data_IF_140698211471
#
_entry.id   IF_140698211471
#
_cell.length_a   1.000
_cell.length_b   1.000
_cell.length_c   1.000
_cell.angle_alpha   90.00
_cell.angle_beta   90.00
_cell.angle_gamma   90.00
#
_symmetry.space_group_name_H-M   'P 1'
#
loop_
_entity.id
_entity.type
_entity.pdbx_description
1 polymer ?
#
# COMPACT_ATOMS: atom_id res chain seq x y z
N UNK A 1 27.65 24.80 -13.18
CA UNK A 1 26.99 23.69 -12.20
C UNK A 1 26.64 24.71 -10.97
N UNK A 2 27.22 25.99 -10.60
CA UNK A 2 26.59 26.78 -9.91
C UNK A 2 25.67 27.42 -9.81
N UNK A 3 25.06 27.72 -11.15
CA UNK A 3 23.87 28.16 -11.59
C UNK A 3 22.34 27.16 -11.43
N UNK A 4 23.44 26.07 -11.13
CA UNK A 4 21.91 24.54 -11.18
C UNK A 4 21.64 24.92 -9.18
N UNK A 5 22.75 25.05 -8.87
CA UNK A 5 22.84 24.90 -7.38
C UNK A 5 21.91 26.04 -6.63
N UNK A 6 22.35 27.23 -7.61
CA UNK A 6 21.83 28.38 -7.03
C UNK A 6 19.81 28.30 -7.22
N UNK A 7 20.06 27.77 -8.86
CA UNK A 7 18.95 28.05 -8.46
C UNK A 7 17.88 26.62 -8.08
N UNK A 8 18.40 25.82 -7.56
CA UNK A 8 17.93 24.45 -6.49
C UNK A 8 17.91 24.82 -5.77
N UNK A 9 18.52 25.55 -4.86
CA UNK A 9 18.55 26.33 -3.36
C UNK A 9 17.01 27.55 -3.65
N UNK A 10 17.43 28.00 -4.35
CA UNK A 10 15.88 28.44 -4.48
C UNK A 10 14.66 28.01 -4.68
N UNK A 11 14.70 27.06 -5.41
CA UNK A 11 13.48 26.26 -5.64
C UNK A 11 13.06 25.37 -3.70
N UNK A 12 14.37 24.87 -3.65
CA UNK A 12 13.99 24.24 -2.02
C UNK A 12 13.78 25.36 -1.01
N UNK A 13 14.51 26.11 -0.76
CA UNK A 13 13.81 27.19 -0.12
C UNK A 13 12.64 27.84 0.10
N UNK A 14 11.94 27.79 -1.17
CA UNK A 14 10.39 28.02 -1.09
C UNK A 14 9.45 27.06 -1.01
N UNK A 15 9.70 25.78 0.04
CA UNK A 15 9.38 24.35 0.34
C UNK A 15 9.25 24.06 1.76
N UNK A 16 8.95 24.21 2.45
CA UNK A 16 9.15 23.95 3.79
C UNK A 16 9.74 22.56 4.45
N UNK A 17 9.84 22.51 5.58
CA UNK A 17 11.06 21.35 5.83
C UNK A 17 10.80 19.83 5.75
N UNK A 18 9.81 19.73 5.33
CA UNK A 18 9.57 18.30 5.16
C UNK A 18 9.98 18.30 3.96
N UNK A 19 10.82 18.32 3.02
CA UNK A 19 11.06 17.88 1.94
C UNK A 19 12.94 17.65 2.14
N UNK A 20 13.64 16.99 2.83
CA UNK A 20 14.77 16.57 2.52
C UNK A 20 14.41 14.76 2.22
N UNK A 21 13.76 14.72 2.15
CA UNK A 21 13.85 13.13 1.00
C UNK A 21 14.39 13.77 -0.24
N UNK A 22 13.68 14.61 -0.54
CA UNK A 22 13.77 15.04 -2.30
C UNK A 22 15.12 15.35 -2.88
N UNK A 23 15.91 15.66 -1.99
CA UNK A 23 17.36 15.69 -2.22
C UNK A 23 18.05 14.98 -2.12
N UNK A 24 17.78 13.80 -1.60
CA UNK A 24 18.90 12.29 -1.46
C UNK A 24 18.14 11.63 -2.44
N UNK A 25 17.18 12.01 -3.29
CA UNK A 25 16.07 11.47 -4.49
C UNK A 25 16.77 11.76 -5.81
N UNK A 26 16.76 13.37 -6.01
CA UNK A 26 17.41 13.89 -6.64
C UNK A 26 18.93 13.13 -6.96
N UNK A 27 19.76 13.33 -5.70
CA UNK A 27 20.56 13.36 -6.09
C UNK A 27 21.35 11.78 -5.84
N UNK A 28 20.67 10.90 -5.47
CA UNK A 28 20.88 9.63 -6.32
C UNK A 28 20.66 9.39 -7.38
N UNK A 29 19.43 9.73 -8.31
CA UNK A 29 18.97 10.00 -9.50
C UNK A 29 20.10 10.79 -10.42
N UNK A 30 20.74 12.08 -9.85
CA UNK A 30 21.39 12.10 -10.63
C UNK A 30 23.29 11.83 -10.66
N UNK A 31 23.19 10.79 -9.60
CA UNK A 31 24.44 9.74 -9.96
C UNK A 31 24.34 9.30 -10.77
N UNK A 32 23.33 8.22 -10.71
CA UNK A 32 22.98 7.18 -11.17
C UNK A 32 23.32 7.75 -12.55
N UNK A 33 22.49 8.84 -13.26
CA UNK A 33 22.09 9.10 -14.17
C UNK A 33 23.58 9.73 -14.67
N UNK A 34 24.59 9.99 -13.98
CA UNK A 34 25.64 10.48 -13.94
C UNK A 34 27.21 9.27 -14.12
N UNK A 35 26.76 7.97 -13.64
CA UNK A 35 27.42 6.95 -13.72
C UNK A 35 26.94 6.22 -15.01
N UNK A 36 25.88 6.16 -15.97
CA UNK A 36 25.35 5.76 -16.76
C UNK A 36 25.50 6.43 -18.02
N UNK A 37 25.63 7.96 -17.91
CA UNK A 37 25.95 8.62 -18.76
C UNK A 37 27.13 8.97 -19.13
N UNK A 38 28.32 8.31 -18.18
CA UNK A 38 29.52 8.53 -18.08
C UNK A 38 30.51 8.40 -19.34
N UNK A 39 29.46 7.03 -19.58
CA UNK A 39 30.10 6.26 -21.04
C UNK A 39 29.49 6.99 -22.59
N UNK A 40 28.64 8.05 -22.72
CA UNK A 40 28.08 8.62 -23.55
C UNK A 40 29.41 9.92 -23.39
N UNK A 41 30.11 10.48 -24.09
CA UNK A 41 30.75 11.68 -24.71
C UNK A 41 30.16 12.46 -25.33
N UNK A 42 28.88 12.36 -25.76
CA UNK A 42 28.45 13.23 -26.97
C UNK A 42 27.73 14.70 -26.50
N UNK A 43 27.54 15.59 -27.31
CA UNK A 43 27.25 16.83 -26.56
C UNK A 43 25.30 16.97 -27.09
N UNK A 44 25.09 15.99 -27.56
CA UNK A 44 23.17 15.99 -27.30
C UNK A 44 23.15 15.15 -26.63
N UNK A 45 23.61 14.28 -25.44
CA UNK A 45 23.58 14.08 -24.07
C UNK A 45 23.06 14.71 -23.54
N UNK A 46 23.54 16.03 -22.79
CA UNK A 46 23.59 16.70 -22.65
C UNK A 46 22.63 17.83 -23.00
N UNK A 47 21.58 18.02 -24.04
CA UNK A 47 20.93 18.29 -24.05
C UNK A 47 19.41 17.14 -23.78
N UNK A 48 19.62 15.95 -23.73
CA UNK A 48 18.47 14.86 -24.09
C UNK A 48 18.87 14.74 -21.89
N UNK A 49 20.03 14.73 -21.21
CA UNK A 49 19.53 14.78 -19.83
C UNK A 49 19.01 15.90 -19.20
N UNK A 50 19.34 17.14 -20.03
CA UNK A 50 18.18 18.43 -19.35
C UNK A 50 16.97 18.38 -19.38
N UNK A 51 16.77 17.64 -20.95
CA UNK A 51 15.41 17.29 -21.30
C UNK A 51 14.44 16.60 -20.23
N UNK A 52 14.78 15.35 -20.18
CA UNK A 52 14.25 14.19 -19.15
C UNK A 52 14.19 14.89 -18.03
N UNK A 53 15.28 15.68 -16.82
CA UNK A 53 15.11 16.29 -15.63
C UNK A 53 14.00 17.62 -15.73
N UNK A 54 14.06 18.05 -16.81
CA UNK A 54 12.80 18.92 -17.04
C UNK A 54 11.48 18.67 -17.15
N UNK A 55 11.36 17.49 -17.78
CA UNK A 55 10.04 16.12 -18.19
C UNK A 55 9.76 15.84 -16.56
N UNK A 56 10.84 15.49 -16.08
CA UNK A 56 10.79 15.01 -14.50
C UNK A 56 10.45 16.03 -14.18
N UNK A 57 10.47 17.25 -13.69
CA UNK A 57 10.29 18.19 -12.98
C UNK A 57 8.70 18.58 -12.95
N UNK A 58 8.27 18.60 -14.44
CA UNK A 58 7.13 18.86 -14.99
C UNK A 58 5.87 17.89 -14.46
N UNK A 59 6.29 16.83 -14.42
CA UNK A 59 5.39 15.41 -14.27
C UNK A 59 5.20 15.58 -12.35
N UNK A 60 6.44 15.84 -11.66
CA UNK A 60 6.58 16.26 -10.12
C UNK A 60 5.47 16.80 -9.92
N UNK A 61 5.64 18.44 -10.25
CA UNK A 61 5.14 19.28 -10.47
C UNK A 61 3.51 19.25 -10.56
N UNK A 62 3.37 18.49 -12.13
CA UNK A 62 1.86 18.29 -12.46
C UNK A 62 1.32 17.20 -10.85
N UNK A 63 1.80 16.71 -10.34
CA UNK A 63 1.57 15.38 -9.41
C UNK A 63 1.32 16.11 -8.50
N UNK A 64 1.80 17.09 -7.35
CA UNK A 64 1.57 17.99 -6.58
C UNK A 64 0.95 18.90 -6.57
N UNK A 65 0.78 19.75 -7.85
CA UNK A 65 -0.18 20.56 -7.88
C UNK A 65 -1.89 20.02 -7.88
N UNK A 66 -1.72 18.26 -8.34
CA UNK A 66 -3.16 17.65 -8.49
C UNK A 66 -2.97 16.93 -7.45
N UNK A 67 -2.40 16.73 -6.35
CA UNK A 67 -2.72 16.11 -4.98
C UNK A 67 -3.21 17.74 -4.23
N UNK A 68 -2.42 18.79 -4.39
CA UNK A 68 -2.82 20.00 -3.54
C UNK A 68 -4.62 20.04 -4.07
N UNK A 69 -4.59 20.40 -5.30
CA UNK A 69 -6.10 20.35 -5.64
C UNK A 69 -7.38 19.29 -5.19
N UNK A 70 -6.78 17.87 -5.59
CA UNK A 70 -7.41 16.99 -4.39
C UNK A 70 -7.74 16.95 -3.19
N UNK A 71 -6.83 17.18 -2.61
CA UNK A 71 -6.82 17.47 -0.77
C UNK A 71 -7.90 18.44 -0.92
N UNK A 72 -7.84 19.81 -1.56
CA UNK A 72 -8.45 21.12 -1.20
C UNK A 72 -10.01 20.39 -1.46
N UNK A 73 -10.15 19.57 -2.55
CA UNK A 73 -11.75 19.31 -2.71
C UNK A 73 -11.97 18.48 -1.48
N UNK A 74 -11.72 17.71 -0.80
CA UNK A 74 -11.09 16.45 0.33
C UNK A 74 -11.65 17.69 1.30
N UNK A 75 -10.76 18.61 1.96
CA UNK A 75 -11.16 19.15 3.29
C UNK A 75 -12.62 19.89 3.53
N UNK A 76 -13.26 20.36 2.13
CA UNK A 76 -14.11 20.69 2.30
C UNK A 76 -15.08 19.44 2.01
N UNK A 77 -15.38 18.53 2.56
CA UNK A 77 -16.46 17.18 2.60
C UNK A 77 -16.18 16.58 4.12
N UNK A 78 -17.11 16.49 4.61
CA UNK A 78 -16.93 15.91 5.71
C UNK A 78 -15.82 15.14 6.62
N UNK A 79 -15.52 14.27 5.76
CA UNK A 79 -13.95 13.01 5.41
C UNK A 79 -12.90 13.30 6.18
N UNK A 80 -13.02 13.00 7.76
CA UNK A 80 -11.68 13.19 8.64
C UNK A 80 -11.56 12.12 8.55
N UNK A 81 -10.52 11.61 7.64
CA UNK A 81 -9.66 10.61 7.32
C UNK A 81 -8.24 10.58 6.33
N UNK A 82 -7.54 11.77 6.65
CA UNK A 82 -6.64 12.43 5.66
C UNK A 82 -5.43 10.96 5.06
N UNK A 83 -5.19 10.15 5.77
CA UNK A 83 -4.24 8.87 5.15
C UNK A 83 -5.38 8.52 3.71
N UNK A 84 -6.48 7.88 4.32
CA UNK A 84 -7.43 7.40 2.82
C UNK A 84 -7.46 8.16 1.43
N UNK A 85 -7.70 9.50 1.52
CA UNK A 85 -7.31 10.35 0.82
C UNK A 85 -5.69 10.56 -0.09
N UNK A 86 -4.73 10.28 0.76
CA UNK A 86 -3.59 10.44 0.71
C UNK A 86 -3.41 9.30 -0.53
N UNK A 87 -3.93 8.49 -0.21
CA UNK A 87 -3.02 6.99 -0.87
C UNK A 87 -4.23 6.69 -1.96
N UNK A 88 -6.00 7.45 -1.79
CA UNK A 88 -6.63 7.50 -2.98
C UNK A 88 -6.35 8.32 -4.38
N UNK A 89 -5.61 9.32 -3.55
CA UNK A 89 -5.37 10.59 -4.81
C UNK A 89 -4.17 10.04 -5.24
N UNK A 90 -3.27 9.08 -4.78
CA UNK A 90 -2.16 8.11 -5.81
C UNK A 90 -2.92 7.81 -6.68
N UNK A 91 -4.07 6.72 -6.15
CA UNK A 91 -4.51 5.83 -7.13
C UNK A 91 -4.71 6.54 -8.36
N UNK A 92 -5.86 7.53 -8.03
CA UNK A 92 -6.85 8.22 -9.41
C UNK A 92 -5.41 9.25 -9.86
N UNK A 93 -4.28 9.33 -9.93
CA UNK A 93 -3.43 10.12 -10.22
C UNK A 93 -2.67 9.26 -11.45
N UNK A 94 -2.58 8.01 -10.60
CA UNK A 94 -1.63 6.79 -11.57
C UNK A 94 -2.85 6.71 -12.96
N UNK A 95 -4.43 6.14 -12.09
CA UNK A 95 -5.09 5.99 -13.07
C UNK A 95 -5.55 6.76 -14.25
N UNK A 96 -5.31 8.51 -14.13
CA UNK A 96 -5.52 9.71 -14.97
C UNK A 96 -4.50 9.48 -15.69
N UNK A 97 -3.11 9.21 -15.70
CA UNK A 97 -2.01 9.06 -16.60
C UNK A 97 -2.09 8.00 -17.45
N UNK A 98 -2.05 6.95 -16.73
CA UNK A 98 -1.92 5.44 -17.56
C UNK A 98 -3.02 5.33 -18.36
N UNK A 99 -4.36 5.89 -18.42
CA UNK A 99 -5.86 6.00 -19.22
C UNK A 99 -5.07 7.21 -20.34
N UNK A 100 -4.64 8.40 -19.78
CA UNK A 100 -4.38 9.39 -20.95
C UNK A 100 -3.52 8.66 -21.95
N UNK A 101 -2.09 8.37 -20.96
CA UNK A 101 -1.06 7.57 -22.08
C UNK A 101 -1.77 6.57 -22.82
N UNK A 102 -2.34 5.57 -22.27
CA UNK A 102 -2.30 4.68 -23.17
C UNK A 102 -3.87 5.01 -24.52
N UNK A 103 -4.68 6.16 -24.57
CA UNK A 103 -4.98 6.43 -25.50
C UNK A 103 -4.46 7.79 -26.23
N UNK A 104 -3.16 8.07 -25.83
CA UNK A 104 -2.17 8.39 -26.76
C UNK A 104 -1.45 7.94 -27.35
N UNK A 105 -1.00 7.03 -26.62
CA UNK A 105 -0.17 5.80 -27.42
C UNK A 105 -0.66 5.03 -28.40
N UNK A 106 -2.28 4.40 -28.34
CA UNK A 106 -2.45 4.06 -29.53
C UNK A 106 -3.57 5.09 -30.11
N UNK A 107 -3.51 6.09 -30.11
CA UNK A 107 -3.64 6.83 -31.25
C UNK A 107 -2.04 7.66 -31.79
N UNK A 108 -1.01 7.14 -31.13
CA UNK A 108 0.21 7.24 -31.74
C UNK A 108 0.90 6.45 -32.81
N UNK A 109 0.23 5.10 -32.15
CA UNK A 109 0.69 4.09 -33.05
C UNK A 109 -0.06 3.93 -34.18
N UNK A 110 -1.50 4.23 -34.11
CA UNK A 110 -3.03 4.01 -35.26
C UNK A 110 -2.30 5.20 -36.21
N UNK A 111 -1.60 6.51 -35.65
CA UNK A 111 -1.41 7.43 -36.77
C UNK A 111 -0.24 7.82 -37.34
N UNK A 112 1.02 7.02 -36.86
CA UNK A 112 2.15 7.26 -37.46
C UNK A 112 2.54 5.80 -37.27
N UNK A 113 2.73 4.83 -36.48
CA UNK A 113 3.49 3.86 -36.98
C UNK A 113 3.08 2.69 -37.63
N UNK A 114 1.78 2.44 -37.77
CA UNK A 114 0.51 1.50 -39.03
C UNK A 114 1.23 2.17 -39.98
N UNK A 115 0.72 3.53 -40.54
CA UNK A 115 0.98 3.63 -41.83
C UNK A 115 1.90 3.36 -42.46
N UNK A 116 3.40 3.72 -41.67
CA UNK A 116 4.36 3.45 -42.31
C UNK A 116 5.04 2.29 -42.49
N UNK A 117 4.78 1.27 -41.43
CA UNK A 117 4.22 -0.17 -41.32
C UNK A 117 4.01 -0.70 -42.88
N UNK A 118 2.43 -0.24 -43.19
CA UNK A 118 1.96 -0.58 -44.37
C UNK A 118 2.46 0.10 -45.75
N UNK A 119 3.05 1.13 -45.52
CA UNK A 119 3.54 1.82 -46.28
C UNK A 119 5.29 1.03 -46.95
N UNK A 120 5.73 0.45 -45.96
CA UNK A 120 7.16 -0.29 -46.38
C UNK A 120 6.83 -1.97 -46.25
N UNK A 121 5.94 -2.28 -46.22
CA UNK A 121 5.32 -3.91 -46.55
C UNK A 121 4.70 -3.99 -47.70
N UNK A 122 4.12 -3.14 -47.99
CA UNK A 122 3.60 -2.83 -49.79
C UNK A 122 4.89 -3.15 -50.54
N UNK A 123 5.96 -2.04 -49.79
CA UNK A 123 6.93 -2.08 -51.02
C UNK A 123 8.07 -3.46 -50.77
N UNK A 124 8.16 -4.42 -50.17
CA UNK A 124 8.86 -5.25 -49.41
C UNK A 124 8.24 -6.44 -48.49
N UNK A 125 8.17 -7.60 -49.82
CA UNK A 125 7.61 -8.78 -49.69
C UNK A 125 7.73 -9.58 -48.41
N UNK A 126 7.13 -10.84 -47.87
CA UNK A 126 6.43 -10.68 -46.78
C UNK A 126 7.40 -11.22 -45.79
N UNK A 127 8.53 -11.10 -45.69
CA UNK A 127 9.91 -11.52 -45.15
C UNK A 127 10.17 -10.58 -43.95
N UNK A 128 9.68 -9.85 -43.15
CA UNK A 128 9.85 -9.00 -42.57
C UNK A 128 9.58 -10.29 -40.50
N UNK A 129 9.95 -11.03 -40.93
CA UNK A 129 9.84 -11.76 -39.33
C UNK A 129 9.74 -11.73 -38.10
N UNK A 130 9.78 -10.11 -37.90
CA UNK A 130 9.19 -9.35 -36.61
C UNK A 130 9.44 -7.95 -36.88
N UNK A 131 8.18 -7.55 -37.00
CA UNK A 131 7.25 -5.94 -37.14
C UNK A 131 7.73 -5.46 -36.17
N UNK A 132 7.54 -6.22 -34.80
CA UNK A 132 7.88 -5.99 -33.13
C UNK A 132 9.33 -4.42 -33.00
N UNK A 133 10.81 -4.86 -34.39
CA UNK A 133 11.92 -4.35 -34.54
C UNK A 133 12.01 -3.25 -35.40
N UNK A 134 10.46 -2.59 -36.23
CA UNK A 134 10.73 -1.69 -36.90
C UNK A 134 10.93 -0.22 -36.41
N UNK A 135 12.04 -0.12 -38.05
CA UNK A 135 12.90 1.03 -37.21
C UNK A 135 12.20 2.28 -38.26
N UNK A 136 11.10 3.13 -38.19
CA UNK A 136 10.93 4.23 -38.63
C UNK A 136 10.60 5.08 -37.66
N UNK A 137 11.63 5.85 -37.22
CA UNK A 137 11.28 6.76 -36.63
C UNK A 137 11.28 8.39 -36.54
N UNK A 138 10.96 9.34 -36.87
CA UNK A 138 11.25 10.72 -36.19
C UNK A 138 11.89 11.01 -34.92
N UNK A 139 12.65 11.26 -34.75
CA UNK A 139 13.67 10.81 -33.30
C UNK A 139 13.17 11.79 -32.24
N UNK A 140 12.81 13.36 -32.98
CA UNK A 140 12.24 14.19 -31.87
C UNK A 140 11.09 13.68 -31.46
N UNK A 141 9.71 12.94 -32.30
CA UNK A 141 8.60 12.43 -31.69
C UNK A 141 8.75 11.62 -30.72
N UNK A 142 9.98 10.51 -31.21
CA UNK A 142 10.08 9.20 -29.74
C UNK A 142 10.67 9.41 -29.07
N UNK A 143 11.89 10.53 -29.06
CA UNK A 143 12.65 11.36 -27.87
C UNK A 143 11.19 12.12 -27.34
N UNK A 144 10.38 12.82 -27.19
CA UNK A 144 9.70 13.30 -26.51
C UNK A 144 8.49 11.93 -25.68
N UNK A 145 8.04 11.20 -26.40
CA UNK A 145 7.15 10.01 -25.92
C UNK A 145 8.03 9.39 -24.45
N UNK A 146 9.22 9.36 -25.56
CA UNK A 146 10.33 8.30 -24.17
C UNK A 146 10.59 9.41 -22.75
N UNK A 147 10.66 10.86 -23.11
CA UNK A 147 11.20 11.77 -21.89
C UNK A 147 10.03 11.74 -20.89
N UNK A 148 8.63 11.33 -21.84
CA UNK A 148 7.12 11.91 -20.63
C UNK A 148 7.17 10.17 -19.82
N UNK A 149 7.43 9.15 -21.08
CA UNK A 149 6.82 7.51 -19.97
C UNK A 149 7.84 7.46 -19.33
N UNK A 150 9.62 7.59 -19.61
CA UNK A 150 10.47 7.62 -18.28
C UNK A 150 10.44 8.22 -17.08
N UNK A 151 10.30 9.62 -17.23
CA UNK A 151 9.60 10.86 -15.91
C UNK A 151 8.79 10.48 -15.02
N UNK A 152 7.53 10.03 -15.91
CA UNK A 152 6.66 9.15 -15.14
C UNK A 152 6.84 8.22 -14.78
N UNK A 153 7.60 6.79 -15.07
CA UNK A 153 7.68 5.36 -14.06
C UNK A 153 9.20 5.85 -13.24
N UNK A 154 9.67 7.58 -13.34
CA UNK A 154 10.97 7.02 -12.50
C UNK A 154 10.37 8.02 -11.07
N UNK A 155 9.29 8.96 -11.42
CA UNK A 155 8.55 9.28 -10.38
C UNK A 155 7.34 8.69 -9.83
N UNK A 156 7.38 7.40 -10.16
CA UNK A 156 6.24 6.14 -9.15
C UNK A 156 7.12 5.29 -8.87
N UNK A 157 8.73 5.48 -9.01
CA UNK A 157 9.56 4.67 -8.57
C UNK A 157 9.84 4.79 -7.53
N UNK A 158 10.05 6.56 -7.40
CA UNK A 158 10.41 7.79 -6.56
C UNK A 158 9.64 7.29 -5.19
N UNK A 159 8.11 7.57 -5.28
CA UNK A 159 7.21 7.20 -4.22
C UNK A 159 6.95 5.96 -3.73
N UNK A 160 7.15 4.61 -4.55
CA UNK A 160 7.12 3.64 -3.93
C UNK A 160 8.16 3.39 -2.95
N UNK A 161 9.40 4.22 -3.48
CA UNK A 161 10.75 4.28 -2.50
C UNK A 161 10.50 4.73 -1.32
N UNK A 162 9.88 5.41 -1.34
CA UNK A 162 9.27 5.96 -0.20
C UNK A 162 8.08 5.42 0.44
N UNK A 163 7.53 5.05 0.39
CA UNK A 163 6.56 4.12 0.92
C UNK A 163 7.35 2.23 1.21
N UNK A 164 9.11 2.63 0.98
CA UNK A 164 9.32 1.03 1.50
C UNK A 164 8.69 -0.40 0.71
N UNK A 165 8.61 -0.19 -0.59
CA UNK A 165 8.04 -0.54 -1.59
C UNK A 165 8.99 -0.90 -2.55
N UNK A 166 10.18 -1.31 -2.25
CA UNK A 166 11.35 -1.94 -2.78
C UNK A 166 11.49 -2.35 -4.11
N UNK A 167 10.65 -3.35 -4.20
CA UNK A 167 10.26 -4.40 -5.49
C UNK A 167 9.58 -3.55 -6.82
N UNK A 168 8.47 -3.24 -5.68
CA UNK A 168 7.63 -2.41 -6.92
C UNK A 168 8.26 -1.09 -7.40
N UNK A 169 9.08 -0.61 -6.64
CA UNK A 169 9.96 0.97 -6.99
C UNK A 169 11.41 -0.12 -8.16
N UNK A 170 11.95 -0.59 -7.64
CA UNK A 170 13.02 -1.90 -8.44
C UNK A 170 12.29 -2.09 -9.65
N UNK A 171 10.91 -2.02 -9.43
CA UNK A 171 10.76 -2.91 -11.14
C UNK A 171 9.99 -1.83 -11.83
N UNK A 172 9.47 -0.49 -11.58
CA UNK A 172 9.10 0.37 -12.43
C UNK A 172 10.49 1.62 -12.52
N UNK A 173 11.68 1.36 -11.91
CA UNK A 173 12.81 1.67 -12.26
C UNK A 173 13.63 1.04 -13.45
N UNK A 174 13.68 -0.30 -12.75
CA UNK A 174 13.94 -1.40 -14.18
C UNK A 174 13.58 -0.56 -15.53
N UNK A 175 12.22 -0.44 -15.41
CA UNK A 175 11.09 -0.27 -16.88
C UNK A 175 11.89 0.87 -17.35
N UNK A 176 11.81 2.14 -16.66
CA UNK A 176 12.66 3.57 -16.80
C UNK A 176 13.77 3.24 -18.00
N UNK A 177 14.76 2.64 -17.52
CA UNK A 177 15.93 2.47 -18.27
C UNK A 177 15.38 1.18 -19.20
N UNK A 178 14.89 0.40 -18.98
CA UNK A 178 14.35 -0.18 -21.08
C UNK A 178 14.27 0.82 -21.70
N UNK A 179 13.15 1.57 -21.30
CA UNK A 179 12.57 2.29 -22.71
C UNK A 179 13.72 3.85 -22.73
N UNK A 180 14.44 3.98 -21.64
CA UNK A 180 15.51 4.50 -22.26
C UNK A 180 16.98 3.62 -23.32
N UNK A 181 16.42 2.52 -23.13
CA UNK A 181 17.27 1.56 -24.25
C UNK A 181 16.96 1.23 -25.39
N UNK A 182 15.56 0.85 -25.03
CA UNK A 182 14.46 1.35 -26.37
C UNK A 182 14.68 2.46 -27.38
N UNK A 183 15.15 3.72 -26.93
CA UNK A 183 15.03 4.80 -26.91
C UNK A 183 16.87 4.88 -28.16
N UNK A 184 17.74 4.61 -27.44
CA UNK A 184 18.84 4.44 -27.64
C UNK A 184 18.89 3.43 -29.08
N UNK A 185 18.43 1.98 -28.94
CA UNK A 185 18.04 1.47 -30.09
C UNK A 185 17.01 1.89 -30.87
N UNK A 186 16.33 2.86 -30.92
CA UNK A 186 15.47 3.43 -32.09
C UNK A 186 14.23 2.13 -32.15
N UNK A 187 13.72 1.67 -31.15
CA UNK A 187 12.97 0.48 -30.85
C UNK A 187 11.62 1.17 -30.62
N UNK A 188 11.18 1.95 -31.58
CA UNK A 188 9.73 2.68 -31.06
C UNK A 188 8.36 1.79 -31.12
N UNK A 189 8.53 1.57 -32.22
CA UNK A 189 6.93 0.19 -31.86
C UNK A 189 7.08 -0.62 -31.00
N UNK A 190 8.12 -1.18 -30.67
CA UNK A 190 8.58 -1.90 -29.59
C UNK A 190 8.05 -1.25 -27.93
N UNK A 191 8.73 -0.07 -27.97
CA UNK A 191 8.41 0.79 -26.62
C UNK A 191 7.09 1.01 -26.54
N UNK A 192 6.53 1.58 -27.61
CA UNK A 192 4.86 1.82 -27.94
C UNK A 192 4.06 0.54 -27.10
N UNK A 193 4.47 -0.60 -28.07
CA UNK A 193 3.39 -1.23 -27.71
C UNK A 193 3.08 -2.19 -26.26
N UNK A 194 5.14 -2.27 -25.88
CA UNK A 194 4.92 -2.52 -24.45
C UNK A 194 4.35 -1.44 -23.30
N UNK A 195 4.59 -0.63 -23.60
CA UNK A 195 3.68 0.65 -23.18
C UNK A 195 2.34 0.55 -22.72
N UNK A 196 1.91 0.16 -23.87
CA UNK A 196 -0.02 -0.33 -23.41
C UNK A 196 0.15 -1.13 -22.79
N UNK A 197 0.61 -2.56 -23.29
CA UNK A 197 0.50 -3.55 -22.09
C UNK A 197 0.73 -3.51 -21.16
N UNK A 198 1.55 -2.82 -20.53
CA UNK A 198 2.26 -2.44 -19.31
C UNK A 198 1.03 -1.35 -18.80
N UNK A 199 0.69 -0.84 -19.53
CA UNK A 199 0.08 0.47 -18.60
C UNK A 199 -1.47 0.35 -18.54
N UNK A 200 -2.20 -1.05 -19.47
CA UNK A 200 -3.69 -1.72 -19.30
C UNK A 200 -3.57 -2.63 -18.29
N UNK A 201 -2.62 -3.27 -17.44
CA UNK A 201 -2.22 -3.84 -16.58
C UNK A 201 -2.37 -3.13 -15.15
N UNK A 202 -1.40 -1.76 -15.24
CA UNK A 202 -1.12 -0.74 -14.27
C UNK A 202 -3.00 -0.49 -14.00
N UNK A 203 -3.47 -0.09 -14.99
CA UNK A 203 -5.31 0.64 -14.70
C UNK A 203 -5.98 -0.79 -13.86
N UNK A 204 -5.78 -1.57 -14.04
CA UNK A 204 -6.32 -2.92 -13.88
C UNK A 204 -6.17 -2.84 -11.94
N UNK A 205 -4.89 -2.93 -12.10
CA UNK A 205 -4.18 -3.16 -10.51
C UNK A 205 -4.96 -1.79 -9.29
N UNK A 206 -4.32 -0.74 -10.50
CA UNK A 206 -4.88 0.47 -9.29
C UNK A 206 -6.68 0.83 -9.25
N UNK A 207 -7.26 0.59 -10.61
CA UNK A 207 -8.69 0.60 -10.13
C UNK A 207 -8.83 -0.97 -9.51
N UNK A 208 -8.57 -2.09 -9.19
CA UNK A 208 -9.29 -3.16 -8.28
C UNK A 208 -8.43 -2.93 -7.03
N UNK A 209 -7.82 -2.19 -6.72
CA UNK A 209 -7.22 -1.69 -5.44
C UNK A 209 -8.15 -0.66 -4.82
N UNK A 210 -8.33 0.20 -5.89
CA UNK A 210 -9.56 1.85 -5.80
C UNK A 210 -10.86 0.81 -5.05
N UNK A 211 -11.46 0.01 -5.95
CA UNK A 211 -12.61 -0.38 -5.32
C UNK A 211 -12.52 -1.83 -4.17
N UNK A 212 -11.26 -2.39 -3.78
CA UNK A 212 -10.87 -2.99 -2.54
C UNK A 212 -11.22 -2.28 -1.25
N UNK A 213 -10.60 -1.33 -1.72
CA UNK A 213 -10.52 0.20 -0.22
C UNK A 213 -11.84 0.62 -0.22
N UNK A 214 -13.02 0.25 -0.70
CA UNK A 214 -14.46 1.27 -0.90
C UNK A 214 -15.02 0.43 -0.02
N UNK A 215 -15.09 -1.33 -0.50
CA UNK A 215 -15.75 -2.12 0.00
C UNK A 215 -15.17 -3.18 1.46
N UNK A 216 -16.71 -3.07 2.00
CA UNK A 216 -16.86 -4.19 3.07
C UNK A 216 -16.23 -5.12 3.27
N UNK A 217 -15.29 -5.69 4.02
CA UNK A 217 -14.94 -6.98 4.09
C UNK A 217 -16.12 -8.32 4.29
N UNK A 218 -17.26 -7.81 4.54
CA UNK A 218 -18.65 -8.71 4.62
C UNK A 218 -18.82 -9.15 3.08
N UNK A 219 -18.70 -8.68 1.70
CA UNK A 219 -18.91 -9.08 0.80
C UNK A 219 -17.77 -10.09 -0.01
N UNK A 220 -17.96 -10.72 -0.16
CA UNK A 220 -16.78 -12.02 -0.11
C UNK A 220 -16.95 -12.01 -1.49
N UNK A 221 -17.94 -12.33 -1.94
CA UNK A 221 -18.68 -12.80 -3.26
C UNK A 221 -17.64 -11.94 -4.42
N UNK A 222 -17.92 -11.02 -4.06
CA UNK A 222 -18.09 -9.43 -4.66
C UNK A 222 -16.34 -9.21 -5.21
N UNK A 223 -15.45 -9.51 -3.45
CA UNK A 223 -13.98 -9.24 -3.93
C UNK A 223 -13.30 -10.73 -4.13
N UNK A 224 -13.77 -11.59 -4.30
CA UNK A 224 -13.18 -12.76 -5.38
C UNK A 224 -13.08 -12.57 -6.40
N UNK A 225 -14.63 -12.27 -7.13
CA UNK A 225 -14.67 -12.34 -8.27
C UNK A 225 -13.90 -10.67 -8.93
N UNK A 226 -13.47 -9.87 -8.37
CA UNK A 226 -12.04 -8.69 -8.45
C UNK A 226 -10.91 -9.41 -8.55
N UNK A 227 -10.66 -10.64 -7.47
CA UNK A 227 -9.35 -11.17 -7.56
C UNK A 227 -9.21 -11.62 -8.83
N UNK A 228 -10.29 -12.56 -9.25
CA UNK A 228 -9.88 -13.62 -10.37
C UNK A 228 -9.77 -12.38 -11.42
N UNK A 229 -10.25 -11.06 -11.60
CA UNK A 229 -10.71 -10.24 -12.73
C UNK A 229 -8.49 -10.39 -12.65
N UNK A 230 -8.24 -9.57 -11.57
CA UNK A 230 -6.67 -9.10 -11.35
C UNK A 230 -5.52 -10.52 -11.33
N UNK A 231 -6.08 -11.70 -11.05
CA UNK A 231 -4.86 -12.76 -12.09
C UNK A 231 -5.83 -12.99 -13.39
N UNK A 232 -6.60 -13.44 -13.85
CA UNK A 232 -7.27 -13.33 -15.03
C UNK A 232 -5.87 -12.44 -16.25
N UNK A 233 -6.08 -11.27 -15.78
CA UNK A 233 -5.52 -9.86 -16.17
C UNK A 233 -3.93 -9.92 -16.58
N UNK A 234 -3.95 -10.48 -14.61
CA UNK A 234 -1.88 -10.94 -14.92
C UNK A 234 -1.40 -11.77 -15.74
N UNK A 235 -2.49 -13.13 -16.15
CA UNK A 235 -2.30 -14.44 -16.94
C UNK A 235 -2.04 -14.14 -18.02
N UNK A 236 -2.91 -13.17 -18.59
CA UNK A 236 -2.82 -12.68 -20.48
C UNK A 236 -1.63 -11.65 -20.32
N UNK A 237 -1.10 -10.78 -20.01
CA UNK A 237 -0.04 -10.32 -19.83
C UNK A 237 0.89 -10.59 -19.79
N UNK A 238 0.93 -11.17 -18.28
CA UNK A 238 2.26 -11.28 -17.98
C UNK A 238 2.83 -13.02 -18.09
N UNK A 239 2.01 -13.86 -18.64
CA UNK A 239 2.11 -14.98 -18.95
C UNK A 239 1.85 -15.67 -20.50
N UNK A 240 1.12 -14.69 -21.40
CA UNK A 240 1.11 -15.00 -22.73
C UNK A 240 1.58 -14.19 -23.52
N UNK A 241 0.67 -12.62 -23.56
CA UNK A 241 1.46 -11.47 -24.26
C UNK A 241 2.92 -11.31 -24.20
N UNK A 242 3.24 -10.68 -22.86
CA UNK A 242 4.95 -10.56 -22.40
C UNK A 242 6.23 -11.82 -23.15
N UNK A 243 5.79 -12.73 -22.64
CA UNK A 243 6.85 -13.97 -23.14
C UNK A 243 6.69 -14.06 -24.38
N UNK A 244 5.57 -14.31 -25.58
CA UNK A 244 5.34 -14.61 -26.72
C UNK A 244 5.42 -13.41 -28.12
N UNK A 245 5.12 -12.19 -27.22
CA UNK A 245 5.35 -10.89 -28.25
C UNK A 245 6.54 -10.55 -27.75
N UNK A 246 6.82 -10.53 -26.80
CA UNK A 246 8.12 -9.60 -26.50
C UNK A 246 9.75 -10.18 -26.28
N UNK A 247 9.40 -11.26 -25.04
CA UNK A 247 10.80 -11.32 -24.39
C UNK A 247 11.37 -12.85 -25.51
N UNK A 248 10.94 -13.41 -25.87
CA UNK A 248 11.04 -14.37 -27.02
C UNK A 248 11.66 -13.77 -28.54
N UNK A 249 10.67 -13.01 -28.97
CA UNK A 249 11.45 -12.52 -30.02
C UNK A 249 12.50 -11.51 -29.73
N UNK A 250 13.06 -10.51 -28.89
CA UNK A 250 13.85 -10.03 -27.99
C UNK A 250 15.26 -10.90 -27.95
N UNK A 251 14.93 -12.54 -27.31
CA UNK A 251 16.36 -12.90 -27.08
C UNK A 251 16.73 -13.41 -28.94
N UNK A 252 15.64 -14.12 -29.65
CA UNK A 252 15.50 -14.65 -30.90
C UNK A 252 16.32 -13.30 -31.93
N UNK A 253 16.13 -11.82 -31.98
CA UNK A 253 16.69 -11.01 -32.24
C UNK A 253 17.99 -10.37 -31.49
N UNK A 254 18.58 -11.25 -31.03
CA UNK A 254 19.74 -10.58 -30.01
C UNK A 254 21.42 -11.27 -30.30
N UNK A 255 21.58 -11.54 -31.88
CA UNK A 255 22.27 -11.72 -32.87
C UNK A 255 23.48 -10.68 -32.62
N UNK A 256 22.68 -9.38 -32.24
CA UNK A 256 23.88 -8.64 -32.19
C UNK A 256 23.95 -7.59 -30.75
N UNK A 257 25.59 -7.08 -30.69
CA UNK A 257 25.64 -6.76 -29.15
C UNK A 257 24.99 -6.07 -28.02
N UNK A 258 24.45 -5.13 -29.05
CA UNK A 258 23.25 -4.03 -28.64
C UNK A 258 22.03 -4.84 -27.67
N UNK A 259 21.17 -6.01 -28.45
CA UNK A 259 20.16 -6.59 -27.82
C UNK A 259 20.83 -7.68 -26.75
N UNK A 260 21.56 -7.04 -25.99
CA UNK A 260 22.44 -8.30 -24.93
C UNK A 260 21.62 -7.22 -24.04
N UNK A 261 22.17 -6.33 -23.90
CA UNK A 261 21.63 -5.36 -23.19
C UNK A 261 20.22 -5.15 -22.66
N UNK A 262 19.60 -4.92 -23.55
CA UNK A 262 17.86 -4.70 -23.54
C UNK A 262 17.55 -6.16 -22.96
N UNK A 263 17.79 -7.16 -23.62
CA UNK A 263 17.47 -8.77 -22.98
C UNK A 263 17.55 -8.94 -21.26
N UNK A 264 19.08 -8.59 -20.98
CA UNK A 264 19.04 -8.85 -19.86
C UNK A 264 18.29 -7.61 -18.98
N UNK A 265 18.19 -6.47 -19.08
CA UNK A 265 17.18 -5.96 -18.48
C UNK A 265 15.72 -5.90 -18.86
N UNK A 266 15.31 -6.54 -19.60
CA UNK A 266 13.90 -6.73 -19.86
C UNK A 266 13.62 -8.19 -19.29
N UNK A 267 14.33 -9.23 -19.54
CA UNK A 267 13.96 -10.08 -18.43
C UNK A 267 14.70 -9.59 -16.98
N UNK A 268 15.41 -9.30 -16.61
CA UNK A 268 15.75 -9.07 -15.27
C UNK A 268 13.94 -8.11 -14.99
N UNK A 269 13.77 -6.93 -15.36
CA UNK A 269 12.44 -6.65 -15.19
C UNK A 269 10.88 -7.39 -15.58
N UNK A 270 11.24 -8.35 -16.24
CA UNK A 270 9.95 -9.62 -16.07
C UNK A 270 10.26 -10.56 -14.54
N UNK A 271 11.06 -10.74 -14.42
CA UNK A 271 11.56 -11.78 -13.14
C UNK A 271 11.36 -10.64 -11.71
N UNK A 272 11.41 -9.27 -11.99
CA UNK A 272 10.95 -8.46 -10.14
C UNK A 272 9.56 -8.48 -10.76
N UNK A 273 8.48 -8.55 -11.90
CA UNK A 273 7.59 -8.51 -12.02
C UNK A 273 6.87 -9.86 -11.34
N UNK A 274 7.20 -10.50 -11.89
CA UNK A 274 6.69 -12.22 -11.46
C UNK A 274 6.44 -12.56 -10.15
N UNK A 275 8.17 -11.94 -9.21
CA UNK A 275 8.33 -11.84 -8.01
C UNK A 275 7.11 -10.66 -7.15
N UNK A 276 6.41 -9.85 -8.08
CA UNK A 276 5.75 -8.70 -7.10
C UNK A 276 4.15 -9.57 -7.62
N UNK A 277 4.08 -10.80 -8.14
CA UNK A 277 2.67 -11.27 -8.55
C UNK A 277 1.75 -11.40 -7.79
N UNK A 278 0.36 -11.62 -8.21
CA UNK A 278 -0.62 -11.62 -7.46
C UNK A 278 -1.13 -12.93 -6.66
N UNK A 279 0.04 -14.22 -7.42
CA UNK A 279 0.13 -15.16 -7.21
C UNK A 279 0.90 -15.72 -5.87
N UNK A 280 1.84 -14.43 -6.26
CA UNK A 280 3.40 -15.06 -4.63
C UNK A 280 2.44 -14.24 -3.53
N UNK A 281 1.58 -13.40 -3.46
CA UNK A 281 1.43 -12.07 -2.70
C UNK A 281 -0.01 -13.55 -1.90
N UNK A 282 -0.68 -14.20 -2.65
CA UNK A 282 -1.58 -15.26 -2.39
C UNK A 282 -0.73 -16.16 -1.55
N UNK A 283 0.60 -17.04 -1.79
CA UNK A 283 1.55 -18.21 -1.17
C UNK A 283 1.89 -17.60 0.10
N UNK A 284 2.27 -15.94 0.09
CA UNK A 284 2.62 -15.02 1.14
C UNK A 284 1.27 -15.38 2.56
N UNK A 285 0.33 -15.21 1.90
CA UNK A 285 -0.67 -15.03 2.61
C UNK A 285 -1.24 -16.06 3.59
N UNK A 286 -1.20 -17.18 2.63
CA UNK A 286 -1.10 -18.58 3.40
C UNK A 286 -0.19 -19.00 4.40
N UNK A 287 1.10 -18.81 4.03
CA UNK A 287 2.35 -18.91 4.62
C UNK A 287 2.56 -18.15 5.53
N UNK A 288 2.58 -17.05 6.07
CA UNK A 288 3.09 -15.90 6.84
C UNK A 288 1.51 -15.59 7.79
N UNK A 289 0.45 -15.61 6.94
CA UNK A 289 -0.28 -14.87 7.84
C UNK A 289 -1.26 -15.54 8.91
N UNK A 290 -0.87 -16.61 9.57
CA UNK A 290 -1.22 -17.95 10.08
C UNK A 290 -2.52 -17.29 11.35
N UNK A 291 -2.20 -15.93 11.56
CA UNK A 291 -2.78 -15.29 12.81
C UNK A 291 -3.67 -14.12 12.66
N UNK A 292 -4.04 -13.83 11.28
CA UNK A 292 -4.99 -12.60 10.58
C UNK A 292 -4.45 -11.29 10.98
N UNK A 293 -2.89 -11.48 11.25
CA UNK A 293 -2.32 -10.26 10.91
C UNK A 293 -2.05 -9.36 9.61
N UNK A 294 -3.01 -9.89 8.70
CA UNK A 294 -2.99 -9.32 7.57
C UNK A 294 -3.67 -7.69 7.26
N UNK A 295 -2.91 -7.07 6.17
CA UNK A 295 -4.16 -6.13 5.15
C UNK A 295 -5.16 -6.11 5.16
N UNK A 296 -5.42 -7.41 4.57
CA UNK A 296 -7.08 -7.93 4.17
C UNK A 296 -8.11 -7.80 5.61
N UNK A 297 -8.01 -7.51 6.72
CA UNK A 297 -8.83 -7.71 8.27
C UNK A 297 -9.03 -9.05 7.93
N UNK A 298 -7.99 -9.81 8.39
CA UNK A 298 -9.03 -11.39 8.06
C UNK A 298 -9.25 -11.72 6.47
N UNK A 299 -9.56 -10.94 5.25
CA UNK A 299 -9.73 -11.66 4.35
C UNK A 299 -8.59 -11.55 3.47
N UNK A 300 -8.19 -12.64 2.84
CA UNK A 300 -7.15 -13.39 2.01
C UNK A 300 -7.41 -12.29 0.99
N UNK A 301 -8.65 -12.06 0.08
CA UNK A 301 -8.73 -11.38 -1.27
C UNK A 301 -8.66 -9.57 -1.06
N UNK A 302 -8.27 -9.27 0.51
CA UNK A 302 -8.56 -8.06 0.12
C UNK A 302 -6.86 -7.88 0.70
N UNK A 303 -6.33 -8.72 1.07
CA UNK A 303 -4.27 -8.82 0.90
C UNK A 303 -3.99 -8.89 -0.37
N UNK A 304 -4.54 -9.50 -0.94
CA UNK A 304 -4.33 -9.81 -2.86
C UNK A 304 -4.15 -8.58 -3.25
N UNK A 305 -5.70 -7.65 -2.93
CA UNK A 305 -6.25 -6.55 -3.44
C UNK A 305 -5.26 -5.06 -2.95
N UNK A 306 -4.59 -4.50 -1.81
CA UNK A 306 -4.29 -3.49 -1.16
C UNK A 306 -2.86 -4.20 -1.38
N UNK A 307 -2.03 -2.96 -1.37
CA UNK A 307 -0.34 -3.07 -0.87
C UNK A 307 -0.25 -2.39 0.37
N UNK A 308 0.49 -3.04 0.92
CA UNK A 308 0.53 -3.03 2.37
C UNK A 308 1.82 -2.07 2.37
N UNK A 309 1.57 -0.43 2.84
CA UNK A 309 2.40 0.28 3.32
C UNK A 309 2.73 0.81 4.56
N UNK A 310 3.73 1.54 5.05
CA UNK A 310 4.12 1.75 6.01
C UNK A 310 3.49 2.29 6.88
N UNK A 311 2.16 3.22 6.48
CA UNK A 311 1.30 3.93 7.08
C UNK A 311 -0.11 3.17 7.68
N UNK A 312 -0.27 2.34 6.66
CA UNK A 312 -1.47 1.49 6.66
C UNK A 312 -1.13 0.56 7.97
N UNK A 313 0.20 0.00 8.13
CA UNK A 313 0.88 -0.98 8.77
C UNK A 313 0.74 -0.13 10.37
N UNK A 314 0.87 1.40 10.27
CA UNK A 314 0.61 1.60 11.49
C UNK A 314 -0.54 1.98 12.01
N UNK A 315 -1.39 2.59 11.11
CA UNK A 315 -2.94 2.74 11.47
C UNK A 315 -3.27 1.54 12.28
N UNK A 316 -3.49 0.59 11.62
CA UNK A 316 -3.44 -0.64 11.85
C UNK A 316 -3.08 -1.29 13.24
N UNK A 317 -1.59 -0.76 13.80
CA UNK A 317 -1.42 -1.10 14.96
C UNK A 317 -1.73 -0.36 16.00
N UNK A 318 -2.33 1.31 15.68
CA UNK A 318 -2.99 2.17 16.62
C UNK A 318 -4.77 1.55 16.54
N UNK A 319 -5.24 1.23 15.70
CA UNK A 319 -6.30 0.70 15.63
C UNK A 319 -6.52 -0.61 16.64
N UNK A 320 -5.23 -1.66 16.62
CA UNK A 320 -4.95 -2.25 17.19
C UNK A 320 -5.25 -2.45 19.10
N UNK A 321 -4.20 -1.25 18.98
CA UNK A 321 -4.03 -0.70 20.29
C UNK A 321 -5.29 0.13 21.35
N UNK A 322 -5.77 0.78 20.54
CA UNK A 322 -7.27 1.65 20.52
C UNK A 322 -8.04 0.46 20.91
N UNK A 323 -8.71 -0.48 19.95
CA UNK A 323 -9.73 -2.14 20.21
C UNK A 323 -9.59 -2.36 22.07
N UNK A 324 -7.61 -2.39 21.83
CA UNK A 324 -7.40 -3.47 23.03
C UNK A 324 -7.20 -2.74 24.60
N UNK A 325 -7.18 -0.96 24.09
CA UNK A 325 -7.43 -0.40 25.47
C UNK A 325 -8.87 0.05 25.90
N UNK A 326 -9.83 -0.69 24.83
CA UNK A 326 -11.23 -0.28 24.84
C UNK A 326 -11.86 -1.84 25.71
N UNK A 327 -11.43 -2.89 25.19
CA UNK A 327 -10.93 -3.89 25.49
C UNK A 327 -11.16 -3.49 27.64
N UNK A 328 -9.58 -3.57 27.56
CA UNK A 328 -9.34 -3.62 29.07
C UNK A 328 -9.82 -2.80 29.90
N UNK A 329 -10.06 -1.02 29.41
CA UNK A 329 -11.58 -1.22 30.20
C UNK A 329 -12.82 -1.21 30.37
N UNK A 330 -13.31 -1.72 29.25
CA UNK A 330 -14.12 -2.76 29.60
C UNK A 330 -13.85 -4.19 30.38
N UNK A 331 -13.21 -4.87 30.51
CA UNK A 331 -12.95 -5.51 31.59
C UNK A 331 -12.53 -5.30 32.65
N UNK A 332 -12.20 -4.01 33.02
CA UNK A 332 -11.59 -3.27 34.57
C UNK A 332 -13.24 -2.61 34.75
N UNK A 333 -14.30 -2.50 34.07
CA UNK A 333 -15.13 -2.06 33.82
C UNK A 333 -16.07 -3.21 35.20
N UNK A 334 -16.34 -4.41 33.99
CA UNK A 334 -16.93 -5.65 34.90
C UNK A 334 -16.30 -5.90 36.37
N UNK A 335 -14.91 -5.94 35.96
CA UNK A 335 -14.34 -6.15 37.41
C UNK A 335 -14.91 -5.63 38.47
N UNK A 336 -14.75 -4.07 38.39
CA UNK A 336 -15.58 -3.04 39.21
C UNK A 336 -17.28 -3.37 39.46
N UNK A 337 -17.86 -3.50 38.39
CA UNK A 337 -19.11 -3.55 38.94
C UNK A 337 -19.26 -4.89 39.30
N UNK A 338 -18.47 -6.53 39.52
CA UNK A 338 -18.83 -7.80 39.83
C UNK A 338 -18.96 -6.93 41.34
N UNK A 339 -17.31 -6.32 41.51
CA UNK A 339 -17.08 -6.28 43.18
C UNK A 339 -17.65 -5.70 43.55
N UNK A 340 -18.20 -4.73 43.15
CA UNK A 340 -20.03 -4.10 43.26
C UNK A 340 -21.12 -4.81 44.44
N UNK A 341 -21.32 -5.69 43.11
CA UNK A 341 -22.38 -6.79 43.45
C UNK A 341 -21.79 -7.68 45.22
N UNK A 342 -20.49 -8.06 44.98
CA UNK A 342 -20.47 -8.98 46.04
C UNK A 342 -20.35 -8.14 47.59
N UNK A 343 -20.70 -6.93 47.65
CA UNK A 343 -19.99 -6.18 48.91
C UNK A 343 -20.93 -5.98 49.12
N UNK A 344 -22.40 -5.69 48.16
CA UNK A 344 -23.60 -5.32 48.21
C UNK A 344 -24.58 -6.45 48.82
N UNK A 345 -24.32 -7.66 48.52
CA UNK A 345 -24.84 -8.76 48.94
C UNK A 345 -23.89 -8.96 50.15
N UNK A 346 -23.01 -8.98 50.49
CA UNK A 346 -22.39 -9.31 52.05
C UNK A 346 -23.03 -8.29 53.36
N UNK A 347 -23.16 -7.50 52.56
CA UNK A 347 -24.05 -5.99 53.61
C UNK A 347 -25.40 -6.42 53.73
N UNK A 348 -25.62 -6.32 52.83
CA UNK A 348 -27.35 -7.20 52.78
C UNK A 348 -27.60 -8.30 53.82
N UNK A 349 -26.77 -9.56 54.00
CA UNK A 349 -26.51 -9.93 54.44
C UNK A 349 -26.46 -10.02 56.18
N UNK A 350 -25.41 -9.17 56.30
CA UNK A 350 -25.22 -8.71 57.35
C UNK A 350 -25.97 -7.82 58.36
N UNK A 351 -26.78 -7.30 57.40
CA UNK A 351 -28.25 -6.55 58.18
C UNK A 351 -29.20 -7.30 58.29
N UNK A 352 -29.56 -8.08 57.42
CA UNK A 352 -30.68 -9.13 57.89
C UNK A 352 -30.37 -10.08 58.78
N UNK A 353 -28.87 -10.30 59.29
CA UNK A 353 -28.39 -11.07 60.10
C UNK A 353 -28.93 -9.89 61.88
N UNK A 354 -28.39 -9.03 61.98
CA UNK A 354 -28.52 -7.90 62.38
C UNK A 354 -30.00 -7.59 63.14
N UNK A 355 -30.88 -7.34 61.59
CA UNK A 355 -32.45 -7.28 62.06
C UNK A 355 -32.80 -8.58 62.98
N UNK A 356 -32.47 -10.06 62.66
CA UNK A 356 -33.10 -10.98 62.94
C UNK A 356 -32.59 -10.96 64.46
N UNK A 357 -31.36 -11.10 64.78
CA UNK A 357 -30.56 -10.62 66.10
C UNK A 357 -31.23 -9.37 67.24
N UNK A 358 -31.81 -8.53 66.44
CA UNK A 358 -32.74 -7.62 67.05
C UNK A 358 -34.09 -7.88 67.30
N UNK A 359 -34.46 -8.55 66.38
CA UNK A 359 -35.58 -9.07 66.76
C UNK A 359 -35.75 -10.37 67.57
N UNK A 360 -35.27 -11.23 68.01
CA UNK A 360 -35.01 -12.19 68.89
C UNK A 360 -34.74 -11.25 70.12
N UNK A 361 -34.10 -10.40 70.05
CA UNK A 361 -33.82 -9.17 71.52
C UNK A 361 -34.79 -8.76 71.85
N UNK A 362 -35.46 -8.04 70.95
CA UNK A 362 -37.23 -7.81 71.40
C UNK A 362 -38.68 -8.98 71.49
N UNK A 363 -38.17 -9.80 71.17
CA UNK A 363 -38.76 -10.61 71.52
C UNK A 363 -38.40 -11.43 73.28
N UNK A 364 -37.18 -11.73 73.24
CA UNK A 364 -37.03 -11.83 74.55
C UNK A 364 -37.48 -10.31 75.68
N UNK A 365 -37.53 -9.21 75.53
CA UNK A 365 -37.96 -8.43 76.49
C UNK A 365 -39.27 -8.32 76.54
N UNK A 366 -40.31 -8.77 75.33
CA UNK A 366 -41.31 -8.27 76.01
C UNK A 366 -42.16 -9.68 76.38
N UNK A 367 -41.05 -10.90 76.20
CA UNK A 367 -41.53 -12.18 77.14
C UNK A 367 -41.28 -12.11 78.29
N UNK A 368 -40.05 -10.95 78.44
CA UNK A 368 -39.94 -10.65 80.02
C UNK A 368 -41.13 -9.08 80.63
N UNK A 369 -41.88 -9.17 80.16
CA UNK A 369 -42.49 -7.87 80.14
C UNK A 369 -44.21 -8.06 80.44
N UNK A 370 -44.70 -9.54 80.34
CA UNK A 370 -45.47 -9.93 80.88
C UNK A 370 -45.94 -10.16 82.64
N UNK A 371 -46.98 -10.09 83.38
CA UNK A 371 -47.49 -9.67 84.57
C UNK A 371 -46.64 -10.66 85.41
N UNK A 372 -46.03 -10.15 86.63
CA UNK A 372 -45.78 -10.73 87.62
C UNK A 372 -46.19 -11.96 88.21
N UNK A 373 -45.15 -12.69 88.56
CA UNK A 373 -45.10 -13.59 89.28
C UNK A 373 -44.01 -14.23 90.24
N UNK A 374 -43.86 -14.63 90.97
CA UNK A 374 -42.69 -15.04 92.03
C UNK A 374 -41.84 -16.52 91.83
N UNK A 375 -40.25 -16.09 91.92
CA UNK A 375 -39.64 -17.22 92.48
C UNK A 375 -39.00 -18.30 91.21
N UNK A 376 -38.05 -18.39 90.77
CA UNK A 376 -36.69 -18.94 91.61
C UNK A 376 -35.41 -19.18 91.08
N UNK A 377 -34.35 -18.81 91.77
CA UNK A 377 -33.16 -19.49 91.43
C UNK A 377 -31.90 -18.96 90.27
N UNK A 378 -31.00 -18.31 90.97
CA UNK A 378 -29.98 -18.09 90.18
C UNK A 378 -28.76 -19.31 90.76
N UNK A 379 -28.20 -19.81 89.22
CA UNK A 379 -26.73 -19.65 90.01
C UNK A 379 -26.22 -19.28 88.52
N UNK A 380 -24.92 -18.42 89.56
CA UNK A 380 -23.99 -17.93 88.48
C UNK A 380 -23.03 -19.39 88.18
N UNK A 381 -22.65 -19.37 86.81
CA UNK A 381 -21.14 -19.71 87.09
C UNK A 381 -20.19 -18.86 85.94
N UNK A 382 -18.99 -18.43 86.19
CA UNK A 382 -18.30 -17.68 85.05
C UNK A 382 -17.36 -18.74 84.42
N UNK A 383 -17.16 -17.85 83.25
CA UNK A 383 -15.56 -18.54 82.74
C UNK A 383 -15.35 -19.51 81.97
N UNK A 384 -14.37 -20.02 81.30
CA UNK A 384 -12.61 -18.95 80.76
C UNK A 384 -12.95 -19.86 79.10
N UNK A 385 -12.36 -18.96 78.29
CA UNK A 385 -11.53 -19.46 77.38
C UNK A 385 -11.44 -20.02 76.17
N UNK A 386 -10.91 -18.99 75.12
CA UNK A 386 -10.11 -19.29 73.92
C UNK A 386 -9.35 -20.88 73.67
N UNK A 387 -9.37 -21.72 72.30
CA UNK A 387 -8.19 -22.17 72.10
C UNK A 387 -8.10 -22.22 70.78
N UNK A 388 -6.88 -21.43 70.77
CA UNK A 388 -6.04 -21.53 69.50
C UNK A 388 -6.05 -22.83 68.79
N UNK A 389 -6.03 -22.44 67.11
CA UNK A 389 -5.29 -23.99 66.45
C UNK A 389 -4.91 -22.81 65.75
N UNK A 390 -3.91 -22.24 65.14
CA UNK A 390 -2.91 -22.05 64.15
C UNK A 390 -2.69 -22.92 62.93
N UNK A 391 -2.48 -22.49 61.62
CA UNK A 391 -1.87 -22.85 60.35
C UNK A 391 -1.37 -24.46 60.03
N UNK A 392 -1.32 -24.64 58.94
CA UNK A 392 0.02 -25.04 57.95
C UNK A 392 -0.53 -24.69 56.65
N UNK A 393 0.37 -23.98 55.80
CA UNK A 393 0.71 -24.00 54.12
C UNK A 393 0.42 -24.75 53.85
N UNK A 394 0.17 -24.40 52.36
CA UNK A 394 0.86 -25.21 50.98
C UNK A 394 0.24 -24.01 49.76
#
# INVERSE_FOLDING_TARGET
>A
MDLFWEQFARFTDMYDNRFRLSEYLLHDYVMFMHGFWRKWVDSDVLSFRNALLYSFLFISGSYFSFKKMFESLYRKSKYKQTTIVSQNIRIVWSICFCTTMIVFLQMYHSQFINPEFERESRQLFPKFSNSLFFKVCDMKKFMLVTLILSSFYLLEALIDLNERNFANSLSKFTFSIVLLICYRQRLENYSVLLNIYVGLYSITVHLTHLIALNISPKRDLFLKLIVIIRLLSWIFIYLNILPFDFLIPTVNASANKASVELNLLIWGWYVVRVWTSPFLKYFYHEIYHLNGDCVGDQSVYKCILVEDTPEQKHLRTMRRIFMELKFMQQQKSLEKTLRSEETSSAKTFQTIKCIMALKRKLRRIRARGGPSNLNDKVPDDSDTEDDEHKFVKT
#
